data_IF_608541514444
#
_entry.id   IF_608541514444
#
_cell.length_a   1.000
_cell.length_b   1.000
_cell.length_c   1.000
_cell.angle_alpha   90.00
_cell.angle_beta   90.00
_cell.angle_gamma   90.00
#
_symmetry.space_group_name_H-M   'P 1'
#
loop_
_entity.id
_entity.type
_entity.pdbx_description
1 polymer ?
#
# COMPACT_ATOMS: atom_id res chain seq x y z
N UNK A 1 -18.96 5.10 -12.36
CA UNK A 1 -18.20 5.52 -11.03
C UNK A 1 -18.36 4.98 -9.66
N UNK A 2 -19.31 5.28 -9.39
CA UNK A 2 -19.85 5.16 -7.80
C UNK A 2 -19.44 3.31 -7.92
N UNK A 3 -20.32 2.82 -9.07
CA UNK A 3 -19.71 0.98 -8.59
C UNK A 3 -18.67 0.42 -8.46
N UNK A 4 -17.84 1.36 -9.24
CA UNK A 4 -16.49 0.88 -9.17
C UNK A 4 -15.78 0.94 -7.74
N UNK A 5 -16.22 2.06 -7.65
CA UNK A 5 -15.37 2.44 -5.64
C UNK A 5 -16.39 1.51 -4.46
N UNK A 6 -17.38 1.31 -5.18
CA UNK A 6 -17.93 0.33 -3.86
C UNK A 6 -17.36 -1.17 -4.51
N UNK A 7 -17.18 -1.79 -5.49
CA UNK A 7 -16.77 -2.56 -6.06
C UNK A 7 -14.88 -3.09 -5.50
N UNK A 8 -14.10 -1.43 -5.97
CA UNK A 8 -12.87 -1.40 -5.02
C UNK A 8 -12.47 -1.55 -3.69
N UNK A 9 -13.50 -1.12 -3.18
CA UNK A 9 -13.95 -1.00 -1.21
C UNK A 9 -14.31 -2.33 -1.13
N UNK A 10 -15.21 -3.00 -1.90
CA UNK A 10 -15.66 -4.72 -1.34
C UNK A 10 -14.24 -5.90 -1.77
N UNK A 11 -13.35 -5.45 -2.87
CA UNK A 11 -12.25 -6.06 -2.90
C UNK A 11 -11.34 -5.63 -2.10
N UNK A 12 -10.91 -4.29 -1.20
CA UNK A 12 -10.16 -3.97 -0.57
C UNK A 12 -10.55 -5.10 1.46
N UNK A 13 -11.72 -4.92 1.31
CA UNK A 13 -12.38 -5.76 2.64
C UNK A 13 -11.84 -7.00 2.22
N UNK A 14 -11.93 -7.91 1.65
CA UNK A 14 -11.84 -8.94 1.27
C UNK A 14 -10.43 -9.78 1.03
N UNK A 15 -9.83 -8.50 0.38
CA UNK A 15 -8.41 -9.02 0.80
C UNK A 15 -7.90 -9.98 1.33
N UNK A 16 -6.90 -10.39 1.11
CA UNK A 16 -5.87 -11.53 1.87
C UNK A 16 -4.33 -11.26 2.01
N UNK A 17 -3.99 -10.58 2.61
CA UNK A 17 -2.44 -10.48 2.79
C UNK A 17 -2.15 -9.18 1.79
N UNK A 18 -0.54 -8.91 2.04
CA UNK A 18 -0.36 -7.54 1.50
C UNK A 18 -0.29 -7.18 0.30
N UNK A 19 0.10 -8.36 -0.28
CA UNK A 19 -0.18 -8.26 -2.15
C UNK A 19 -1.79 -7.85 -2.53
N UNK A 20 -2.62 -8.33 -2.21
CA UNK A 20 -3.90 -8.90 -2.51
C UNK A 20 -4.84 -7.37 -2.27
N UNK A 21 -4.22 -6.79 -0.88
CA UNK A 21 -4.64 -5.54 -0.34
C UNK A 21 -4.03 -4.36 -0.97
N UNK A 22 -2.76 -4.17 -1.40
CA UNK A 22 -2.11 -3.18 -2.41
C UNK A 22 -2.68 -3.34 -3.64
N UNK A 23 -2.75 -4.21 -4.20
CA UNK A 23 -3.79 -4.64 -5.38
C UNK A 23 -4.88 -3.43 -5.41
N UNK A 24 -5.98 -4.00 -4.51
CA UNK A 24 -7.43 -3.55 -3.80
C UNK A 24 -7.34 -2.21 -3.52
N UNK A 25 -6.36 -1.72 -3.28
CA UNK A 25 -6.12 -0.30 -3.08
C UNK A 25 -5.79 0.02 -3.85
N UNK A 26 -4.94 0.20 -4.84
CA UNK A 26 -4.61 1.26 -5.68
C UNK A 26 -6.03 0.80 -6.97
N UNK A 27 -6.66 -0.09 -6.85
CA UNK A 27 -8.17 0.26 -7.70
C UNK A 27 -8.96 1.15 -7.09
N UNK A 28 -9.53 0.97 -5.75
CA UNK A 28 -9.87 2.32 -5.18
C UNK A 28 -8.83 3.95 -5.27
N UNK A 29 -7.25 3.65 -5.55
CA UNK A 29 -7.08 5.19 -5.75
C UNK A 29 -7.50 5.50 -7.17
N UNK A 30 -7.21 4.78 -8.01
CA UNK A 30 -7.54 5.18 -9.58
C UNK A 30 -8.88 5.52 -9.82
N UNK A 31 -10.26 4.52 -9.37
CA UNK A 31 -11.38 4.48 -9.20
C UNK A 31 -11.86 6.34 -8.14
N UNK A 32 -11.33 6.62 -7.51
CA UNK A 32 -11.00 8.29 -6.92
C UNK A 32 -10.48 9.12 -7.37
N UNK A 33 -9.53 9.11 -8.46
CA UNK A 33 -8.88 10.04 -9.26
C UNK A 33 -9.54 9.84 -10.60
N UNK A 34 -10.87 9.14 -11.06
CA UNK A 34 -11.32 9.05 -12.13
C UNK A 34 -12.91 10.10 -11.61
N UNK A 35 -13.01 9.73 -10.26
CA UNK A 35 -14.26 10.41 -9.75
C UNK A 35 -14.37 12.22 -9.34
N UNK A 36 -12.60 11.89 -9.22
CA UNK A 36 -12.65 13.30 -9.04
C UNK A 36 -12.50 14.64 -10.47
N UNK A 37 -11.88 13.81 -11.12
CA UNK A 37 -11.67 14.32 -12.65
C UNK A 37 -13.38 14.63 -13.39
N UNK A 38 -14.25 13.81 -13.21
CA UNK A 38 -15.53 14.28 -13.75
C UNK A 38 -16.24 14.70 -12.39
N UNK A 39 -15.99 15.24 -11.41
CA UNK A 39 -16.27 16.21 -10.36
C UNK A 39 -16.06 17.80 -10.83
N UNK A 40 -14.34 17.89 -11.76
CA UNK A 40 -14.03 18.73 -11.92
C UNK A 40 -15.08 19.53 -13.43
N UNK A 41 -15.61 18.63 -14.13
CA UNK A 41 -16.75 19.01 -15.02
C UNK A 41 -18.14 19.54 -14.24
N UNK A 42 -18.61 19.57 -13.50
CA UNK A 42 -19.47 19.87 -12.38
C UNK A 42 -19.01 21.17 -11.30
N UNK A 43 -19.12 22.53 -10.94
CA UNK A 43 -18.79 23.29 -10.91
C UNK A 43 -19.64 23.38 -9.49
N UNK A 44 -20.70 23.10 -9.53
CA UNK A 44 -21.79 22.89 -8.57
C UNK A 44 -21.39 21.51 -7.23
N UNK A 45 -20.89 20.94 -7.74
CA UNK A 45 -20.45 19.58 -6.85
C UNK A 45 -19.21 19.83 -6.32
N UNK A 46 -17.76 20.59 -7.20
CA UNK A 46 -16.74 20.73 -6.87
C UNK A 46 -17.25 22.06 -6.14
N UNK A 47 -17.74 23.12 -5.50
CA UNK A 47 -18.24 23.83 -4.89
C UNK A 47 -18.85 23.04 -3.54
N UNK A 48 -19.74 22.45 -3.10
CA UNK A 48 -20.15 21.67 -2.45
C UNK A 48 -19.47 21.53 -1.20
N UNK A 49 -19.71 21.59 0.01
CA UNK A 49 -19.16 21.61 1.14
C UNK A 49 -18.26 20.25 1.89
N UNK A 50 -19.54 19.43 0.89
CA UNK A 50 -19.41 17.74 1.72
C UNK A 50 -18.79 17.02 0.97
N UNK A 51 -18.38 17.63 -0.32
CA UNK A 51 -17.37 16.60 -1.44
C UNK A 51 -16.04 17.16 -0.70
N UNK A 52 -15.80 18.80 -0.43
CA UNK A 52 -14.73 19.33 -0.60
C UNK A 52 -14.52 18.52 0.69
N UNK A 53 -15.11 18.58 1.80
CA UNK A 53 -14.80 17.44 3.32
C UNK A 53 -14.27 16.11 2.55
N UNK A 54 -15.13 15.31 1.84
CA UNK A 54 -14.78 13.86 1.60
C UNK A 54 -13.36 14.09 0.70
N UNK A 55 -13.11 14.90 -0.44
CA UNK A 55 -12.00 15.00 -0.76
C UNK A 55 -10.93 14.94 0.00
N UNK A 56 -10.60 15.99 1.33
CA UNK A 56 -9.68 16.23 2.21
C UNK A 56 -9.73 14.70 3.16
N UNK A 57 -10.41 14.12 3.49
CA UNK A 57 -10.64 12.84 4.18
C UNK A 57 -10.00 11.65 3.70
N UNK A 58 -10.14 11.35 2.05
CA UNK A 58 -9.50 10.93 1.59
C UNK A 58 -8.11 10.71 1.48
N UNK A 59 -7.85 11.80 0.68
CA UNK A 59 -6.33 11.80 1.14
C UNK A 59 -5.39 11.64 2.33
N UNK A 60 -6.14 12.35 3.56
CA UNK A 60 -5.32 11.98 4.86
C UNK A 60 -5.58 10.33 4.80
N UNK A 61 -6.35 10.06 5.25
CA UNK A 61 -6.74 8.15 4.74
C UNK A 61 -5.67 7.52 3.64
N UNK A 62 -5.30 8.03 2.44
CA UNK A 62 -4.07 8.00 1.46
C UNK A 62 -3.10 7.67 2.20
N UNK A 63 -2.72 9.68 2.94
CA UNK A 63 -1.31 9.51 3.54
C UNK A 63 -0.89 8.78 4.13
N UNK A 64 -2.30 8.15 5.34
CA UNK A 64 -2.30 7.46 6.50
C UNK A 64 -1.63 5.97 6.01
N UNK A 65 -2.40 5.34 4.81
CA UNK A 65 -1.80 3.97 4.33
C UNK A 65 -0.91 3.94 3.78
N UNK A 66 -0.20 5.14 2.94
CA UNK A 66 0.98 5.27 2.97
C UNK A 66 1.80 4.85 3.59
N UNK A 67 1.59 5.78 5.02
CA UNK A 67 2.48 6.15 6.13
C UNK A 67 2.74 4.17 6.58
N UNK A 68 1.71 4.00 7.29
CA UNK A 68 1.09 2.35 7.01
C UNK A 68 2.26 1.34 6.29
N UNK A 69 2.33 1.26 5.37
CA UNK A 69 3.05 0.54 4.40
C UNK A 69 4.40 0.98 4.43
N UNK A 70 4.36 1.83 4.71
CA UNK A 70 6.24 2.26 4.75
C UNK A 70 6.67 1.44 6.08
N UNK A 71 6.42 1.54 7.55
CA UNK A 71 6.11 1.25 8.53
C UNK A 71 5.87 -0.10 7.83
N UNK A 72 5.81 -1.43 7.57
CA UNK A 72 5.02 -2.43 7.40
C UNK A 72 6.53 -2.91 6.83
N UNK A 73 6.97 -2.15 5.96
CA UNK A 73 7.99 -2.71 4.90
C UNK A 73 8.86 -2.55 6.07
N UNK A 74 9.70 -1.58 6.37
CA UNK A 74 10.90 -0.72 7.58
C UNK A 74 10.69 -2.34 8.57
N UNK A 75 9.50 -2.76 9.24
CA UNK A 75 9.66 -3.65 10.30
C UNK A 75 9.75 -5.06 9.34
N UNK A 76 9.11 -5.56 8.29
CA UNK A 76 9.52 -6.84 7.11
C UNK A 76 11.15 -6.97 7.38
N UNK A 77 11.58 -5.96 6.49
CA UNK A 77 13.08 -5.92 6.48
C UNK A 77 14.00 -5.92 7.40
N UNK A 78 13.79 -5.52 8.61
CA UNK A 78 14.28 -5.82 9.63
C UNK A 78 14.60 -7.07 10.07
N UNK A 79 13.13 -7.78 10.13
CA UNK A 79 12.54 -9.07 10.61
C UNK A 79 13.43 -9.70 9.60
N UNK A 80 13.21 -9.90 8.18
CA UNK A 80 13.97 -10.89 7.06
C UNK A 80 15.27 -10.80 7.45
N UNK A 81 16.02 -9.69 7.34
CA UNK A 81 17.45 -9.22 7.69
C UNK A 81 17.72 -9.98 9.11
N UNK A 82 16.91 -9.96 10.53
CA UNK A 82 17.44 -10.81 11.45
C UNK A 82 17.57 -12.44 11.10
N UNK A 83 16.57 -12.55 10.37
CA UNK A 83 15.75 -14.20 10.14
C UNK A 83 17.43 -14.75 9.05
N UNK A 84 18.22 -14.16 8.72
CA UNK A 84 19.10 -14.35 7.69
C UNK A 84 20.71 -13.84 8.35
N UNK A 85 20.82 -12.89 9.70
CA UNK A 85 21.75 -12.62 9.78
C UNK A 85 22.38 -13.46 10.96
N UNK A 86 24.01 -13.72 11.53
CA UNK A 86 23.98 -14.86 12.37
C UNK A 86 24.52 -13.37 13.49
N UNK A 87 23.78 -13.95 15.08
CA UNK A 87 23.76 -15.05 15.65
C UNK A 87 21.81 -15.54 15.09
N UNK A 88 21.33 -14.37 15.50
CA UNK A 88 19.95 -14.39 15.03
C UNK A 88 19.03 -15.45 14.07
N UNK A 89 19.94 -16.21 12.93
CA UNK A 89 19.52 -17.05 12.02
C UNK A 89 19.53 -18.23 12.79
N UNK A 90 20.49 -18.76 14.02
CA UNK A 90 19.88 -19.78 14.59
C UNK A 90 18.72 -20.42 15.10
N UNK A 91 18.34 -19.19 16.20
CA UNK A 91 17.07 -18.92 17.06
C UNK A 91 15.70 -18.86 15.47
N UNK A 92 16.17 -18.22 14.94
CA UNK A 92 15.52 -18.51 13.30
C UNK A 92 15.00 -19.50 12.84
N UNK A 93 15.44 -20.28 12.76
CA UNK A 93 15.80 -21.75 12.21
C UNK A 93 15.26 -22.56 13.59
N UNK A 94 15.58 -22.36 14.62
CA UNK A 94 14.94 -23.44 15.94
C UNK A 94 13.96 -23.24 16.28
N UNK A 95 13.16 -22.09 15.80
CA UNK A 95 11.66 -21.44 16.29
C UNK A 95 11.05 -21.10 15.03
N UNK A 96 11.33 -21.92 13.81
CA UNK A 96 11.05 -21.25 12.70
C UNK A 96 10.34 -20.21 12.29
N UNK A 97 10.89 -19.31 12.75
CA UNK A 97 10.85 -17.64 12.15
C UNK A 97 10.63 -17.96 10.93
N UNK A 98 10.00 -17.08 10.21
CA UNK A 98 10.40 -17.11 8.43
C UNK A 98 10.14 -15.69 8.28
N UNK A 99 10.79 -15.55 6.86
CA UNK A 99 10.72 -14.36 6.51
C UNK A 99 9.39 -13.64 5.98
N UNK A 100 8.93 -12.52 6.14
CA UNK A 100 7.38 -12.00 5.07
C UNK A 100 7.70 -11.26 3.91
N UNK A 101 6.81 -11.65 3.29
CA UNK A 101 6.60 -10.37 2.17
C UNK A 101 6.22 -8.89 2.50
N UNK A 102 6.81 -8.25 1.39
CA UNK A 102 6.70 -6.49 1.28
C UNK A 102 5.17 -6.64 0.97
N UNK A 103 4.44 -5.34 1.24
CA UNK A 103 3.85 -4.29 0.97
C UNK A 103 4.59 -4.00 -0.34
N UNK A 104 4.25 -4.63 -1.24
CA UNK A 104 4.80 -3.97 -2.56
C UNK A 104 3.33 -3.74 -3.53
N UNK A 105 3.61 -3.03 -4.39
CA UNK A 105 2.90 -2.50 -5.63
C UNK A 105 3.28 -3.29 -6.57
N UNK A 106 2.71 -4.11 -7.44
CA UNK A 106 3.20 -4.54 -9.00
C UNK A 106 3.97 -3.20 -10.15
N UNK A 107 5.26 -2.92 -9.64
CA UNK A 107 5.91 -2.09 -10.81
C UNK A 107 7.17 -2.11 -10.21
N UNK A 108 8.08 -2.68 -10.92
CA UNK A 108 9.06 -4.03 -11.03
C UNK A 108 10.29 -3.68 -10.38
N UNK A 109 11.07 -4.31 -9.46
CA UNK A 109 12.27 -4.76 -9.10
C UNK A 109 13.09 -3.82 -9.34
N UNK A 110 13.10 -2.47 -9.38
CA UNK A 110 14.48 -1.30 -9.83
C UNK A 110 15.04 -0.87 -8.79
N UNK A 111 14.68 -0.77 -7.88
CA UNK A 111 15.46 -0.49 -6.64
C UNK A 111 16.15 -1.66 -6.08
N UNK A 112 16.36 -2.61 -6.35
CA UNK A 112 17.42 -3.91 -5.60
C UNK A 112 18.64 -4.23 -6.45
N UNK A 113 19.33 -2.87 -7.17
CA UNK A 113 20.49 -3.55 -7.73
C UNK A 113 21.44 -3.23 -6.46
N UNK A 114 21.73 -3.67 -5.61
CA UNK A 114 22.83 -3.65 -4.64
C UNK A 114 24.13 -2.92 -5.47
N UNK A 115 24.61 -2.01 -5.42
CA UNK A 115 25.76 -1.70 -6.02
C UNK A 115 27.22 -3.12 -5.15
N UNK A 116 27.37 -3.23 -6.65
CA UNK A 116 28.61 -4.09 -6.32
C UNK A 116 29.85 -3.46 -5.04
N UNK A 117 29.53 -3.95 -4.00
CA UNK A 117 30.68 -3.37 -3.44
C UNK A 117 31.92 -4.23 -4.08
N UNK A 118 33.39 -3.68 -4.60
CA UNK A 118 34.02 -4.40 -5.56
C UNK A 118 35.39 -3.76 -4.39
N UNK A 119 36.16 -5.15 -3.23
CA UNK A 119 37.25 -5.04 -2.74
C UNK A 119 38.52 -4.48 -3.92
#
# INVERSE_FOLDING_TARGET
LFTKVTEARTLAMRAAGPAETAQAENMLRESLKSLFAVAEAYPDLKANQNFIQLQTHLKEIEDAVEAARRYYNAVVRDLNTMVEQFPSNLVATRFKFAKKDFFELEAPALERKAAPVRF
#
